data_IF_247787783108
#
_entry.id   IF_247787783108
#
_cell.length_a   1.000
_cell.length_b   1.000
_cell.length_c   1.000
_cell.angle_alpha   90.00
_cell.angle_beta   90.00
_cell.angle_gamma   90.00
#
_symmetry.space_group_name_H-M   'P 1'
#
loop_
_entity.id
_entity.type
_entity.pdbx_description
1 polymer ?
#
# COMPACT_ATOMS: atom_id res chain seq x y z
N UNK A 1 11.82 11.82 -40.66
CA UNK A 1 10.59 12.50 -39.50
C UNK A 1 11.49 13.39 -39.16
N UNK A 2 12.85 13.22 -37.76
CA UNK A 2 13.22 13.71 -37.11
C UNK A 2 14.27 14.72 -37.75
N UNK A 3 15.26 14.26 -38.66
CA UNK A 3 15.62 15.42 -39.59
C UNK A 3 15.10 16.37 -40.14
N UNK A 4 13.59 16.11 -40.89
CA UNK A 4 13.06 16.91 -41.37
C UNK A 4 12.38 17.65 -41.05
N UNK A 5 11.68 17.12 -39.38
CA UNK A 5 11.19 18.19 -38.56
C UNK A 5 12.48 19.34 -37.93
N UNK A 6 13.79 19.08 -37.56
CA UNK A 6 15.02 20.06 -37.27
C UNK A 6 14.16 20.56 -36.39
N UNK A 7 14.06 20.01 -35.18
CA UNK A 7 13.68 20.24 -33.42
C UNK A 7 14.88 20.67 -33.06
N UNK A 8 15.06 22.54 -33.23
CA UNK A 8 15.96 22.89 -32.10
C UNK A 8 16.64 22.88 -30.93
N UNK A 9 15.73 22.72 -29.79
CA UNK A 9 15.35 22.51 -28.51
C UNK A 9 15.03 21.17 -28.75
N UNK A 10 15.44 20.32 -27.71
CA UNK A 10 15.42 18.98 -27.46
C UNK A 10 14.82 18.84 -26.27
N UNK A 11 13.87 17.85 -24.86
CA UNK A 11 13.81 18.24 -23.76
C UNK A 11 13.64 16.53 -23.79
N UNK A 12 14.37 16.07 -22.92
CA UNK A 12 14.53 14.63 -22.56
C UNK A 12 14.26 14.78 -20.90
N UNK A 13 12.69 14.07 -20.55
CA UNK A 13 12.62 13.65 -19.43
C UNK A 13 12.93 12.29 -18.96
N UNK A 14 13.00 11.97 -17.63
CA UNK A 14 13.57 10.53 -17.16
C UNK A 14 14.75 10.32 -18.04
N UNK A 15 15.54 10.89 -18.28
CA UNK A 15 17.08 10.95 -19.32
C UNK A 15 17.85 9.75 -18.38
N UNK A 16 17.94 9.72 -17.26
CA UNK A 16 18.66 8.86 -16.53
C UNK A 16 18.06 7.54 -17.23
N UNK A 17 17.04 7.29 -16.50
CA UNK A 17 15.96 5.80 -17.55
C UNK A 17 16.57 5.28 -18.86
N UNK A 18 16.91 6.46 -19.69
CA UNK A 18 17.12 6.23 -21.26
C UNK A 18 18.62 5.65 -21.95
N UNK A 19 18.31 4.93 -22.76
CA UNK A 19 19.61 4.28 -23.54
C UNK A 19 20.39 5.36 -24.15
N UNK A 20 21.71 5.81 -23.92
CA UNK A 20 22.46 6.39 -24.66
C UNK A 20 22.11 6.74 -26.24
N UNK A 21 22.21 5.39 -26.63
CA UNK A 21 21.56 5.04 -28.12
C UNK A 21 20.59 5.79 -28.41
N UNK A 22 19.31 5.98 -27.63
CA UNK A 22 17.97 6.53 -28.41
C UNK A 22 18.26 7.46 -28.09
N UNK A 23 19.19 8.13 -27.31
CA UNK A 23 19.13 9.99 -27.06
C UNK A 23 19.87 10.42 -28.18
N UNK A 24 21.07 9.78 -28.13
CA UNK A 24 22.19 10.18 -29.78
C UNK A 24 21.18 9.86 -31.10
N UNK A 25 19.85 9.19 -31.59
CA UNK A 25 19.43 9.40 -32.49
C UNK A 25 17.96 10.50 -32.33
N UNK A 26 17.84 10.62 -31.60
CA UNK A 26 17.02 11.94 -31.30
C UNK A 26 17.97 13.36 -32.06
N UNK A 27 19.14 13.20 -31.48
CA UNK A 27 20.31 14.52 -31.56
C UNK A 27 20.29 14.60 -33.19
N UNK A 28 19.94 15.74 -34.17
CA UNK A 28 20.12 16.01 -35.50
C UNK A 28 20.69 17.35 -35.56
N UNK A 29 21.52 17.49 -36.92
CA UNK A 29 22.44 18.68 -37.06
C UNK A 29 21.67 20.49 -36.95
N UNK A 30 20.88 20.21 -36.90
CA UNK A 30 19.41 21.73 -36.03
C UNK A 30 19.30 21.80 -35.21
N UNK A 31 19.81 21.02 -33.93
CA UNK A 31 19.81 21.26 -32.56
C UNK A 31 20.75 21.93 -32.22
N UNK A 32 20.09 23.10 -31.00
CA UNK A 32 21.04 23.95 -30.84
C UNK A 32 20.99 24.22 -29.46
N UNK A 33 20.00 23.31 -28.58
CA UNK A 33 19.70 23.03 -27.00
C UNK A 33 19.50 22.11 -26.55
N UNK A 34 19.78 21.01 -26.03
CA UNK A 34 19.58 19.72 -25.51
C UNK A 34 19.19 19.97 -23.60
N UNK A 35 18.26 19.43 -23.27
CA UNK A 35 17.85 19.99 -21.58
C UNK A 35 17.85 18.31 -21.68
N UNK A 36 18.32 17.93 -20.80
CA UNK A 36 18.25 16.56 -20.20
C UNK A 36 17.73 16.57 -18.71
N UNK A 37 16.49 16.01 -18.09
CA UNK A 37 16.21 16.08 -16.74
C UNK A 37 16.13 14.89 -16.49
N UNK A 38 16.36 14.22 -15.50
CA UNK A 38 16.70 13.02 -14.79
C UNK A 38 17.31 12.79 -13.78
N UNK A 39 17.28 11.67 -13.06
CA UNK A 39 18.08 11.18 -11.97
C UNK A 39 18.87 10.10 -11.84
N UNK A 40 20.51 10.58 -11.50
CA UNK A 40 21.29 9.29 -12.27
C UNK A 40 21.12 8.27 -10.89
N UNK A 41 20.97 8.31 -10.13
CA UNK A 41 20.47 7.82 -8.57
C UNK A 41 19.24 7.08 -7.97
N UNK A 42 18.43 7.04 -9.26
CA UNK A 42 16.93 5.85 -9.55
C UNK A 42 17.31 5.18 -10.71
N UNK A 43 16.14 4.56 -11.26
CA UNK A 43 16.77 3.41 -12.68
C UNK A 43 17.59 3.85 -13.34
N UNK A 44 18.54 2.78 -14.04
CA UNK A 44 19.04 2.91 -14.99
C UNK A 44 18.27 2.54 -16.45
N UNK A 45 19.00 2.95 -17.40
CA UNK A 45 18.59 2.09 -18.37
C UNK A 45 18.48 0.73 -18.34
N UNK A 46 17.79 -0.18 -18.96
CA UNK A 46 17.83 -1.63 -18.94
C UNK A 46 17.90 -2.13 -20.45
N UNK A 47 19.07 -2.70 -20.74
CA UNK A 47 19.43 -3.44 -22.03
C UNK A 47 19.17 -4.66 -22.06
N UNK A 48 18.29 -5.18 -23.11
CA UNK A 48 17.71 -6.53 -23.36
C UNK A 48 18.67 -7.35 -23.24
N UNK A 49 19.70 -7.68 -22.93
CA UNK A 49 21.09 -8.43 -23.18
C UNK A 49 21.79 -7.71 -21.50
N UNK A 50 21.72 -8.78 -20.80
CA UNK A 50 22.19 -8.05 -19.51
C UNK A 50 23.58 -8.39 -19.95
N UNK A 51 24.51 -9.23 -20.56
CA UNK A 51 25.94 -9.35 -20.87
C UNK A 51 26.44 -7.89 -21.05
N UNK A 52 25.56 -7.16 -21.97
CA UNK A 52 25.85 -6.03 -22.86
C UNK A 52 25.56 -4.73 -21.42
N UNK A 53 24.92 -4.93 -20.37
CA UNK A 53 24.87 -3.76 -19.34
C UNK A 53 25.60 -4.18 -18.67
N UNK A 54 26.84 -5.69 -18.43
CA UNK A 54 27.85 -5.38 -17.37
C UNK A 54 29.03 -5.26 -18.22
N UNK A 55 29.26 -6.34 -19.31
CA UNK A 55 30.62 -6.02 -19.91
C UNK A 55 31.28 -5.19 -20.68
N UNK A 56 29.88 -4.10 -21.27
CA UNK A 56 30.17 -2.83 -21.71
C UNK A 56 29.31 -1.81 -21.64
N UNK A 57 28.77 -1.59 -19.93
CA UNK A 57 28.38 -0.48 -19.06
C UNK A 57 27.39 0.09 -20.56
N UNK A 58 26.40 -0.91 -21.05
CA UNK A 58 25.04 -0.22 -21.86
C UNK A 58 24.24 0.36 -20.91
N UNK A 59 24.36 0.34 -19.75
CA UNK A 59 23.37 0.47 -18.65
C UNK A 59 23.61 2.45 -18.34
N UNK A 60 24.70 2.83 -18.62
CA UNK A 60 25.23 4.11 -18.37
C UNK A 60 24.65 4.68 -19.57
N UNK A 61 23.30 5.61 -18.84
CA UNK A 61 23.06 6.86 -19.37
C UNK A 61 23.43 7.99 -20.15
N UNK A 62 23.49 8.65 -21.12
CA UNK A 62 23.91 9.87 -21.56
C UNK A 62 23.99 10.96 -20.44
N UNK A 63 22.77 11.20 -19.78
CA UNK A 63 22.77 11.79 -18.43
C UNK A 63 24.08 11.40 -17.14
N UNK A 64 23.66 9.93 -16.87
CA UNK A 64 24.92 9.63 -15.79
C UNK A 64 26.47 9.55 -16.85
N UNK A 65 26.77 9.88 -18.05
CA UNK A 65 27.50 10.04 -18.59
C UNK A 65 28.25 11.25 -17.98
N UNK A 66 27.69 12.15 -18.52
CA UNK A 66 27.63 13.86 -18.99
C UNK A 66 27.94 14.23 -16.93
N UNK A 67 27.36 13.97 -16.44
CA UNK A 67 27.37 13.59 -14.70
C UNK A 67 28.67 13.06 -14.51
N UNK A 68 28.65 12.12 -14.63
CA UNK A 68 30.23 11.29 -14.11
C UNK A 68 31.42 12.23 -15.10
N UNK A 69 31.43 12.84 -15.69
CA UNK A 69 32.19 13.82 -16.38
C UNK A 69 32.89 15.09 -16.04
N UNK A 70 31.73 15.58 -15.02
CA UNK A 70 31.45 16.71 -14.07
C UNK A 70 31.35 17.49 -14.95
N UNK A 71 30.17 17.61 -15.90
CA UNK A 71 29.49 18.70 -16.74
C UNK A 71 28.81 19.30 -15.37
N UNK A 72 28.44 20.74 -16.30
CA UNK A 72 27.80 21.69 -14.90
C UNK A 72 26.27 21.35 -15.32
N UNK A 73 25.74 20.96 -14.15
CA UNK A 73 24.71 20.83 -14.01
C UNK A 73 23.77 21.39 -12.57
N UNK A 74 22.52 21.39 -12.74
CA UNK A 74 21.91 22.10 -11.56
C UNK A 74 21.29 20.54 -10.42
N UNK A 75 21.07 20.62 -9.41
CA UNK A 75 20.45 19.67 -8.89
C UNK A 75 18.98 20.61 -8.29
N UNK A 76 17.88 20.63 -7.72
CA UNK A 76 16.62 19.97 -7.39
C UNK A 76 16.81 19.70 -6.19
N UNK A 77 17.03 20.70 -4.94
CA UNK A 77 17.43 19.96 -3.42
C UNK A 77 15.87 19.52 -2.38
N UNK A 78 14.74 20.36 -2.98
CA UNK A 78 13.75 20.53 -1.65
C UNK A 78 12.44 19.67 -2.97
N UNK A 79 12.05 18.58 -2.05
CA UNK A 79 10.72 17.67 -2.01
C UNK A 79 9.49 18.01 -1.85
N UNK A 80 8.44 17.93 -2.33
CA UNK A 80 7.30 18.33 -2.06
C UNK A 80 6.44 17.18 -1.89
N UNK A 81 6.27 15.58 -2.11
CA UNK A 81 6.06 14.79 -2.29
C UNK A 81 5.89 13.83 -0.59
N UNK A 82 6.67 13.67 0.07
CA UNK A 82 7.38 12.62 0.95
C UNK A 82 6.77 13.91 2.59
N UNK A 83 6.11 12.76 3.19
CA UNK A 83 6.29 13.60 4.71
C UNK A 83 7.83 13.36 5.13
N UNK A 84 8.22 14.08 5.77
CA UNK A 84 9.88 13.92 6.54
C UNK A 84 10.15 12.77 7.49
N UNK A 85 9.32 12.06 8.00
CA UNK A 85 9.50 10.67 8.68
C UNK A 85 10.02 9.78 7.35
N UNK A 86 9.59 10.16 5.78
CA UNK A 86 9.90 8.88 5.18
C UNK A 86 11.26 9.61 4.62
N UNK A 87 10.98 10.86 3.84
CA UNK A 87 12.42 11.61 3.23
C UNK A 87 13.45 11.32 3.60
N UNK A 88 13.39 11.50 5.34
CA UNK A 88 14.56 11.12 6.18
C UNK A 88 15.76 9.14 5.79
N UNK A 89 14.90 8.71 5.25
CA UNK A 89 15.33 7.39 4.60
C UNK A 89 16.55 7.80 3.46
N UNK A 90 15.65 8.46 2.51
CA UNK A 90 16.51 8.96 1.65
C UNK A 90 17.92 9.70 1.11
N UNK A 91 17.66 10.11 2.95
CA UNK A 91 18.98 11.04 2.96
C UNK A 91 20.16 10.26 2.86
N UNK A 92 20.41 9.49 3.17
CA UNK A 92 21.41 8.37 2.72
C UNK A 92 21.68 8.25 1.39
N UNK A 93 21.16 8.33 0.21
CA UNK A 93 21.43 8.78 -1.42
C UNK A 93 21.35 10.27 -1.60
N UNK A 94 20.61 10.99 -0.69
CA UNK A 94 20.86 12.49 -1.27
C UNK A 94 20.81 13.20 0.09
N UNK A 95 21.85 13.30 0.10
CA UNK A 95 22.30 14.37 1.39
C UNK A 95 21.68 15.33 1.60
N UNK A 96 21.90 16.38 0.43
CA UNK A 96 21.49 17.40 0.86
C UNK A 96 19.75 17.67 0.60
N UNK A 97 18.77 16.75 0.52
CA UNK A 97 17.38 16.92 0.72
C UNK A 97 16.77 17.43 1.76
N UNK A 98 15.57 18.00 0.99
CA UNK A 98 14.82 19.36 2.36
C UNK A 98 13.86 19.17 1.83
N UNK A 99 13.38 19.45 2.80
CA UNK A 99 10.99 19.00 3.04
C UNK A 99 10.64 20.15 2.95
N UNK A 100 10.06 20.56 1.44
CA UNK A 100 9.31 21.43 1.46
C UNK A 100 7.88 21.51 2.73
N UNK A 101 7.77 22.94 3.59
CA UNK A 101 7.11 23.26 4.00
C UNK A 101 5.44 22.08 3.85
N UNK A 102 4.91 22.27 2.42
CA UNK A 102 3.57 21.78 2.51
C UNK A 102 3.78 20.04 2.52
N UNK A 103 4.62 19.64 2.96
CA UNK A 103 4.87 18.02 3.48
C UNK A 103 4.17 17.90 4.90
N UNK A 104 4.53 19.06 5.94
CA UNK A 104 4.17 18.90 7.05
C UNK A 104 2.66 18.90 7.73
N UNK A 105 2.23 18.74 6.70
CA UNK A 105 0.69 19.03 6.40
C UNK A 105 -0.43 17.70 6.75
N UNK A 106 0.32 16.54 6.35
CA UNK A 106 -0.15 15.33 6.08
C UNK A 106 -0.45 14.71 7.14
N UNK A 107 -2.19 14.26 6.99
CA UNK A 107 -2.06 13.87 8.51
C UNK A 107 -1.96 12.24 8.32
N UNK A 108 -1.63 12.02 10.16
CA UNK A 108 -1.53 10.18 10.38
C UNK A 108 -2.25 9.20 9.91
N UNK A 109 -1.33 8.41 9.40
CA UNK A 109 -2.34 7.14 8.62
C UNK A 109 -3.44 6.63 9.66
N UNK A 110 -4.70 6.56 9.63
CA UNK A 110 -5.38 5.39 10.32
C UNK A 110 -5.31 4.25 10.92
N UNK A 111 -5.66 3.59 12.16
CA UNK A 111 -5.47 2.96 12.65
C UNK A 111 -4.03 1.83 12.77
N UNK A 112 -2.94 3.02 12.82
CA UNK A 112 -1.87 2.88 13.05
C UNK A 112 -1.09 3.60 14.02
N UNK A 113 -0.03 3.07 14.93
CA UNK A 113 0.69 4.06 15.70
C UNK A 113 1.95 5.05 14.75
N UNK A 114 2.25 4.12 13.92
CA UNK A 114 3.01 5.17 12.81
C UNK A 114 2.88 4.60 11.46
N UNK A 115 3.41 6.05 11.13
CA UNK A 115 3.13 6.25 9.50
C UNK A 115 4.21 5.85 8.33
N UNK A 116 5.18 5.47 9.00
CA UNK A 116 6.36 4.78 8.91
C UNK A 116 6.75 3.02 9.47
N UNK A 117 6.80 1.96 8.87
CA UNK A 117 7.47 0.91 9.76
C UNK A 117 8.16 -0.17 8.89
N UNK A 118 8.96 -0.72 9.48
CA UNK A 118 9.96 -2.19 8.70
C UNK A 118 9.69 -3.27 9.40
N UNK A 119 8.95 -3.81 8.96
CA UNK A 119 8.49 -5.35 9.62
C UNK A 119 9.02 -6.38 9.43
N UNK A 120 10.12 -6.63 10.02
CA UNK A 120 10.93 -7.80 10.02
C UNK A 120 10.49 -9.00 10.27
N UNK A 121 11.11 -10.19 9.43
CA UNK A 121 10.68 -11.72 9.24
C UNK A 121 11.59 -12.22 9.18
N UNK A 122 12.16 -13.71 9.18
CA UNK A 122 12.97 -14.41 8.65
C UNK A 122 12.30 -15.65 8.09
N UNK A 123 10.95 -15.68 7.43
CA UNK A 123 10.56 -16.82 6.67
C UNK A 123 11.21 -16.93 4.97
N UNK A 124 11.66 -18.07 4.96
CA UNK A 124 11.52 -18.31 4.01
C UNK A 124 11.41 -17.84 2.25
N UNK A 125 11.90 -17.51 1.51
CA UNK A 125 11.60 -17.31 0.40
C UNK A 125 11.00 -18.40 -0.70
N UNK A 126 10.15 -18.67 -1.25
CA UNK A 126 10.02 -19.78 -2.01
C UNK A 126 9.99 -19.32 -3.79
N UNK A 127 10.14 -20.37 -4.70
CA UNK A 127 10.79 -20.31 -5.96
C UNK A 127 9.30 -20.46 -6.89
N UNK A 128 8.78 -19.72 -7.09
CA UNK A 128 7.95 -19.95 -8.28
C UNK A 128 8.03 -20.44 -9.52
N UNK A 129 7.05 -21.64 -9.97
CA UNK A 129 7.68 -22.76 -11.72
C UNK A 129 7.85 -21.88 -12.56
N UNK A 130 8.65 -22.38 -13.44
CA UNK A 130 9.27 -21.63 -14.37
C UNK A 130 10.13 -20.29 -15.19
N UNK A 131 10.14 -19.63 -14.06
CA UNK A 131 10.95 -18.47 -14.28
C UNK A 131 12.09 -18.36 -12.83
N UNK A 132 12.98 -17.57 -13.40
CA UNK A 132 13.80 -16.92 -12.02
C UNK A 132 13.16 -16.47 -10.77
N UNK A 133 11.93 -16.15 -10.83
CA UNK A 133 11.32 -15.22 -10.53
C UNK A 133 10.99 -15.71 -8.83
N UNK A 134 11.46 -14.93 -7.55
CA UNK A 134 11.09 -15.63 -6.32
C UNK A 134 9.52 -14.59 -5.71
N UNK A 135 9.39 -15.70 -4.46
CA UNK A 135 7.85 -15.24 -3.93
C UNK A 135 8.35 -15.27 -2.23
N UNK A 136 7.40 -14.72 -1.36
CA UNK A 136 7.23 -14.95 -0.52
C UNK A 136 5.96 -14.78 0.46
N UNK A 137 5.20 -16.31 0.73
CA UNK A 137 3.51 -16.07 0.78
C UNK A 137 3.49 -15.55 1.91
N UNK A 138 4.44 -15.45 3.25
CA UNK A 138 3.96 -14.95 4.52
C UNK A 138 4.20 -13.34 4.17
N UNK A 139 4.87 -12.29 3.01
CA UNK A 139 4.94 -11.82 3.16
C UNK A 139 3.28 -10.94 2.14
N UNK A 140 3.21 -11.56 1.74
CA UNK A 140 1.99 -11.52 0.43
C UNK A 140 0.53 -11.95 1.00
N UNK A 141 0.76 -12.65 1.93
CA UNK A 141 -0.35 -12.50 3.13
C UNK A 141 -0.68 -11.56 4.27
N UNK A 142 0.55 -11.24 4.16
CA UNK A 142 1.09 -10.32 5.34
C UNK A 142 0.42 -8.60 4.66
N UNK A 143 0.96 -8.00 3.88
CA UNK A 143 0.42 -6.95 2.86
C UNK A 143 -0.65 -6.70 2.46
N UNK A 144 -1.63 -7.91 1.85
CA UNK A 144 -3.03 -8.21 1.87
C UNK A 144 -3.61 -7.71 3.17
N UNK A 145 -3.44 -8.49 4.11
CA UNK A 145 -4.27 -8.14 5.36
C UNK A 145 -3.86 -6.71 5.72
N UNK A 146 -2.68 -6.28 5.82
CA UNK A 146 -2.79 -4.81 6.10
C UNK A 146 -2.98 -4.22 5.33
N UNK A 147 -3.66 -4.60 3.59
CA UNK A 147 -4.46 -3.54 3.06
C UNK A 147 -6.02 -3.74 2.75
N UNK A 148 -6.04 -4.70 3.51
CA UNK A 148 -7.52 -4.85 3.89
C UNK A 148 -8.12 -4.09 5.31
N UNK A 149 -7.23 -3.71 5.84
CA UNK A 149 -7.16 -3.45 6.97
C UNK A 149 -7.16 -1.16 7.02
N UNK A 150 -5.96 -0.90 5.90
CA UNK A 150 -6.66 0.26 5.60
C UNK A 150 -7.74 0.25 5.08
N UNK A 151 -8.36 -0.42 4.04
CA UNK A 151 -9.64 -0.01 3.50
C UNK A 151 -10.91 -0.06 4.51
N UNK A 152 -10.68 -0.58 5.60
CA UNK A 152 -11.25 -0.78 6.65
C UNK A 152 -11.88 0.49 7.42
N UNK A 153 -10.65 1.41 7.38
CA UNK A 153 -10.29 2.62 7.80
C UNK A 153 -10.24 3.74 6.70
N UNK A 154 -11.55 3.29 5.71
CA UNK A 154 -12.20 4.21 4.68
C UNK A 154 -10.88 4.89 3.68
N UNK A 155 -9.68 4.34 3.40
CA UNK A 155 -8.78 4.40 2.38
C UNK A 155 -9.34 3.95 1.16
N UNK A 156 -9.20 4.44 0.14
CA UNK A 156 -9.59 4.16 -1.08
C UNK A 156 -9.13 3.23 -1.27
N UNK A 157 -9.21 2.23 -2.26
CA UNK A 157 -7.87 1.14 -2.78
C UNK A 157 -7.34 1.98 -3.65
N UNK A 158 -7.14 3.04 -4.98
CA UNK A 158 -6.72 3.75 -5.26
C UNK A 158 -5.66 4.61 -4.26
N UNK A 159 -5.77 5.03 -3.35
CA UNK A 159 -4.93 5.74 -2.67
C UNK A 159 -3.58 4.64 -1.88
N UNK A 160 -4.04 3.28 -1.92
CA UNK A 160 -3.07 2.06 -1.53
C UNK A 160 -2.15 1.64 -2.79
N UNK A 161 -0.76 1.62 -2.93
CA UNK A 161 -0.13 0.72 -3.93
C UNK A 161 0.87 -0.37 -3.39
N UNK A 162 1.10 -1.05 -3.34
CA UNK A 162 1.71 -2.48 -3.60
C UNK A 162 2.65 -2.69 -4.45
N UNK A 163 3.86 -2.97 -4.01
CA UNK A 163 4.76 -3.06 -4.50
C UNK A 163 5.88 -3.98 -4.06
N UNK A 164 6.31 -4.58 -5.40
CA UNK A 164 7.32 -5.84 -5.17
C UNK A 164 8.58 -6.05 -5.50
N UNK A 165 9.59 -6.30 -4.99
CA UNK A 165 11.11 -6.25 -5.31
C UNK A 165 10.93 -7.90 -6.70
N UNK A 166 10.10 -8.57 -6.71
CA UNK A 166 9.68 -9.44 -7.99
C UNK A 166 8.34 -9.62 -8.59
N UNK A 167 8.29 -10.18 -9.63
CA UNK A 167 7.06 -10.44 -10.72
C UNK A 167 6.73 -11.75 -9.93
N UNK A 168 7.48 -12.58 -9.56
CA UNK A 168 6.45 -13.65 -8.77
C UNK A 168 5.83 -13.60 -7.51
N UNK A 169 6.30 -12.41 -6.70
CA UNK A 169 5.76 -11.51 -5.70
C UNK A 169 4.62 -10.94 -5.67
N UNK A 170 4.47 -10.21 -6.86
CA UNK A 170 3.61 -9.52 -7.81
C UNK A 170 1.83 -10.37 -7.68
N UNK A 171 2.24 -12.26 -8.61
CA UNK A 171 1.72 -12.75 -8.55
C UNK A 171 1.15 -13.33 -7.68
N UNK A 172 1.88 -13.37 -6.34
CA UNK A 172 1.34 -14.12 -4.96
C UNK A 172 0.05 -12.87 -4.53
N UNK A 173 0.70 -11.79 -4.24
CA UNK A 173 -0.29 -10.66 -3.68
C UNK A 173 -1.34 -10.96 -4.69
N UNK A 174 -1.66 -10.78 -5.94
CA UNK A 174 -2.97 -10.37 -6.65
C UNK A 174 -3.42 -11.80 -6.27
N UNK A 175 -2.77 -13.04 -6.24
CA UNK A 175 -3.69 -14.37 -5.99
C UNK A 175 -4.38 -14.38 -4.69
N UNK A 176 -3.61 -13.90 -4.03
CA UNK A 176 -4.63 -13.37 -1.98
C UNK A 176 -5.29 -12.28 -2.30
N UNK A 177 -5.26 -11.53 -3.16
CA UNK A 177 -6.73 -10.44 -3.51
C UNK A 177 -7.53 -11.02 -4.12
N UNK A 178 -7.34 -11.68 -5.10
CA UNK A 178 -8.33 -12.36 -6.11
C UNK A 178 -9.50 -13.33 -4.88
N UNK A 179 -9.04 -13.46 -3.78
CA UNK A 179 -9.97 -14.19 -2.89
C UNK A 179 -11.09 -13.60 -2.39
N UNK A 180 -10.50 -11.98 -2.22
CA UNK A 180 -11.74 -10.77 -2.07
C UNK A 180 -12.00 -9.60 -3.14
N UNK A 181 -12.31 -10.22 -4.28
CA UNK A 181 -11.69 -9.12 -5.59
C UNK A 181 -12.46 -7.91 -5.40
N UNK A 182 -14.31 -8.08 -5.04
CA UNK A 182 -14.20 -6.76 -4.67
C UNK A 182 -13.84 -5.67 -3.72
N UNK A 183 -13.11 -6.56 -2.48
CA UNK A 183 -12.38 -5.63 -1.01
C UNK A 183 -11.28 -4.89 -1.76
N UNK A 184 -10.55 -5.08 -3.00
CA UNK A 184 -9.52 -4.65 -3.08
C UNK A 184 -9.41 -3.98 -4.53
N UNK A 185 -10.59 -3.56 -4.81
CA UNK A 185 -10.81 -2.86 -6.48
C UNK A 185 -10.38 -1.14 -6.49
N UNK A 186 -9.87 -1.54 -7.29
CA UNK A 186 -8.50 -0.17 -7.68
C UNK A 186 -7.15 -0.51 -6.85
N UNK A 187 -6.85 -1.33 -5.93
CA UNK A 187 -5.31 -1.61 -5.32
C UNK A 187 -4.43 -1.82 -6.10
N UNK A 188 -3.64 -1.12 -6.59
CA UNK A 188 -2.53 -1.23 -7.75
C UNK A 188 -1.24 -2.32 -6.94
N UNK A 189 -0.90 -3.07 -7.95
CA UNK A 189 0.03 -4.01 -6.87
C UNK A 189 1.03 -4.54 -8.79
N UNK A 190 2.14 -4.15 -8.57
CA UNK A 190 2.86 -3.99 -9.82
C UNK A 190 4.29 -4.08 -9.40
N UNK A 191 5.77 -4.38 -9.85
CA UNK A 191 7.05 -4.69 -9.76
C UNK A 191 7.72 -2.85 -9.12
N UNK A 192 8.70 -2.87 -8.46
CA UNK A 192 9.17 -1.61 -8.00
C UNK A 192 9.95 -0.61 -9.43
N UNK A 193 9.92 -1.69 -10.19
CA UNK A 193 10.50 -0.85 -11.55
C UNK A 193 9.89 -0.49 -12.32
N UNK A 194 8.47 -0.95 -12.45
CA UNK A 194 7.66 -0.42 -12.76
C UNK A 194 6.58 0.51 -12.54
N UNK A 195 7.17 1.39 -11.61
CA UNK A 195 6.73 2.73 -10.72
C UNK A 195 7.19 3.58 -10.55
N UNK A 196 8.26 3.95 -11.66
CA UNK A 196 9.32 5.01 -11.51
C UNK A 196 8.18 6.21 -12.22
N UNK A 197 8.93 7.67 -11.38
CA UNK A 197 7.75 8.79 -12.02
C UNK A 197 6.00 8.85 -11.36
N UNK A 198 6.03 7.55 -10.32
CA UNK A 198 5.05 7.32 -9.67
C UNK A 198 5.24 7.84 -8.69
N UNK A 199 3.92 8.26 -7.62
CA UNK A 199 3.42 7.97 -6.20
C UNK A 199 2.48 7.81 -5.90
N UNK A 200 1.79 7.21 -4.52
CA UNK A 200 0.61 7.39 -3.74
C UNK A 200 0.47 7.40 -2.46
N UNK A 201 -0.81 7.96 -1.77
CA UNK A 201 -0.41 8.65 -0.24
C UNK A 201 0.16 7.39 0.34
N UNK A 202 -0.43 5.92 0.22
CA UNK A 202 0.26 4.73 1.05
C UNK A 202 0.86 3.53 0.71
N UNK A 203 2.25 3.17 0.48
CA UNK A 203 2.98 2.25 -0.39
C UNK A 203 3.47 1.25 0.78
N UNK A 204 3.10 0.07 0.52
CA UNK A 204 3.03 -1.43 0.94
C UNK A 204 4.34 -1.90 -0.17
N UNK A 205 5.53 -2.53 0.70
CA UNK A 205 6.27 -2.76 -0.14
C UNK A 205 6.75 -4.42 0.01
N UNK A 206 6.76 -4.98 -0.48
CA UNK A 206 7.52 -6.59 -0.13
C UNK A 206 8.98 -6.54 -0.50
N UNK A 207 9.26 -6.96 0.10
CA UNK A 207 11.07 -7.15 -0.24
C UNK A 207 11.52 -8.53 -0.77
N UNK A 208 10.58 -9.64 -0.06
CA UNK A 208 10.67 -11.33 -0.52
C UNK A 208 12.15 -11.90 -0.05
N UNK A 209 13.03 -11.50 -0.10
CA UNK A 209 14.62 -12.21 -0.19
C UNK A 209 14.65 -12.46 1.37
N UNK A 210 14.74 -13.83 1.53
CA UNK A 210 14.68 -14.16 2.78
C UNK A 210 15.72 -16.31 2.25
N UNK A 211 16.99 -16.47 2.97
CA UNK A 211 17.30 -17.77 1.88
C UNK A 211 18.94 -17.96 3.11
N UNK A 212 19.44 -18.82 2.94
CA UNK A 212 20.45 -19.29 3.72
C UNK A 212 21.44 -19.13 2.93
N UNK A 213 21.61 -18.50 1.64
CA UNK A 213 22.61 -18.51 0.76
C UNK A 213 23.27 -16.81 1.26
N UNK A 214 22.31 -16.14 2.05
CA UNK A 214 22.73 -14.68 2.20
C UNK A 214 22.43 -13.72 1.01
N UNK A 215 21.57 -14.52 0.16
CA UNK A 215 21.78 -13.41 -1.26
C UNK A 215 20.16 -12.38 -1.58
N UNK A 216 20.68 -11.45 -1.74
CA UNK A 216 19.54 -10.11 -1.81
C UNK A 216 19.18 -9.77 -3.03
N UNK A 217 20.25 -9.99 -4.15
CA UNK A 217 19.40 -9.94 -5.75
C UNK A 217 19.69 -8.80 -6.02
N UNK A 218 18.19 -8.39 -6.27
CA UNK A 218 17.67 -7.27 -7.13
C UNK A 218 17.95 -6.00 -6.38
N UNK A 219 17.74 -6.47 -4.49
CA UNK A 219 18.02 -5.19 -3.54
C UNK A 219 19.60 -4.72 -3.57
N UNK A 220 20.51 -5.53 -3.98
CA UNK A 220 21.89 -4.91 -4.02
C UNK A 220 22.05 -3.72 -4.66
N UNK A 221 21.19 -2.93 -5.42
CA UNK A 221 21.24 -2.16 -6.24
C UNK A 221 20.73 -0.72 -5.86
N UNK A 222 21.16 -0.04 -5.39
CA UNK A 222 20.80 1.11 -4.88
C UNK A 222 19.68 1.95 -5.43
N UNK A 223 19.88 2.12 -6.38
CA UNK A 223 18.98 2.64 -7.55
C UNK A 223 17.40 2.45 -7.11
N UNK A 224 17.01 0.52 -7.09
CA UNK A 224 16.25 0.41 -7.06
C UNK A 224 15.23 0.59 -5.13
N UNK A 225 16.46 0.57 -4.38
CA UNK A 225 16.05 1.02 -3.09
C UNK A 225 15.52 2.10 -3.10
N UNK A 226 16.17 3.47 -3.72
CA UNK A 226 16.03 4.93 -4.21
C UNK A 226 14.44 4.86 -4.17
N UNK A 227 13.99 3.90 -5.65
CA UNK A 227 12.74 4.14 -6.11
C UNK A 227 11.80 3.52 -5.20
N UNK A 228 12.20 2.54 -4.74
CA UNK A 228 11.00 2.05 -3.53
C UNK A 228 10.79 2.67 -2.38
N UNK A 229 11.79 3.64 -1.62
CA UNK A 229 11.66 4.39 -0.58
C UNK A 229 11.13 5.97 -1.39
N UNK A 230 10.73 5.90 -2.26
CA UNK A 230 10.34 7.20 -2.69
C UNK A 230 8.94 7.73 -3.17
N UNK A 231 8.12 6.62 -2.90
CA UNK A 231 7.32 6.42 -3.88
C UNK A 231 5.86 7.00 -3.05
N UNK A 232 5.75 6.94 -1.36
CA UNK A 232 4.85 7.14 -0.33
C UNK A 232 4.77 8.98 -0.57
N UNK A 233 3.78 9.14 -0.28
CA UNK A 233 3.22 10.80 0.38
C UNK A 233 3.38 10.46 1.86
N UNK A 234 2.30 9.77 1.97
CA UNK A 234 1.98 9.74 3.41
C UNK A 234 2.34 8.30 4.42
N UNK A 235 2.21 7.47 3.67
CA UNK A 235 2.15 6.29 4.84
C UNK A 235 3.22 5.15 3.65
N UNK A 236 4.73 4.69 4.45
CA UNK A 236 5.16 3.59 3.61
C UNK A 236 5.01 2.51 4.84
N UNK A 237 5.04 1.43 4.42
CA UNK A 237 4.97 0.14 5.27
C UNK A 237 5.78 -0.79 4.57
N UNK A 238 7.05 -1.36 4.81
CA UNK A 238 8.09 -2.42 4.37
C UNK A 238 7.99 -3.29 5.28
N UNK A 239 7.63 -4.72 4.26
CA UNK A 239 8.30 -5.75 5.20
C UNK A 239 9.36 -6.77 4.54
N UNK A 240 10.19 -7.27 5.05
CA UNK A 240 11.02 -8.20 4.82
C UNK A 240 12.17 -8.79 5.34
N UNK A 241 13.29 -9.19 5.28
CA UNK A 241 14.15 -10.26 6.23
C UNK A 241 15.45 -9.27 6.37
N UNK A 242 15.39 -7.53 7.05
CA UNK A 242 15.91 -6.91 6.83
C UNK A 242 17.52 -7.22 7.64
N UNK A 243 17.41 -8.08 8.73
CA UNK A 243 18.67 -8.54 8.68
C UNK A 243 19.91 -9.25 7.99
N UNK A 244 18.84 -10.14 7.09
CA UNK A 244 19.55 -10.39 5.59
C UNK A 244 20.17 -9.21 4.78
N UNK A 245 19.47 -8.22 5.12
CA UNK A 245 19.45 -7.05 3.78
C UNK A 245 20.81 -5.99 4.30
N UNK A 246 21.05 -5.63 5.56
CA UNK A 246 22.00 -4.76 6.33
C UNK A 246 23.02 -5.92 6.45
N UNK A 247 23.42 -6.81 6.36
CA UNK A 247 25.12 -7.85 6.29
C UNK A 247 25.01 -7.49 4.99
N UNK A 248 24.71 -7.48 3.99
CA UNK A 248 24.98 -7.81 2.39
C UNK A 248 24.71 -5.87 1.72
N UNK A 249 23.94 -5.15 2.11
CA UNK A 249 24.36 -3.60 1.76
C UNK A 249 24.39 -2.81 2.73
N UNK A 250 25.29 -1.88 2.45
CA UNK A 250 25.81 -0.86 3.34
C UNK A 250 24.71 0.33 3.25
N UNK A 251 24.01 0.79 2.30
CA UNK A 251 22.88 1.24 2.15
C UNK A 251 21.45 0.58 3.35
N UNK A 252 21.31 -0.38 3.10
CA UNK A 252 20.14 -0.96 3.78
C UNK A 252 20.85 -0.91 5.46
N UNK A 253 21.98 -1.15 6.00
CA UNK A 253 22.30 -1.02 7.36
C UNK A 253 21.91 0.79 7.96
N UNK A 254 22.52 1.24 6.91
CA UNK A 254 21.90 2.52 7.43
C UNK A 254 20.55 2.86 7.29
N UNK A 255 19.82 2.85 6.33
CA UNK A 255 18.46 2.75 6.47
C UNK A 255 17.44 1.74 7.65
N UNK A 256 18.17 0.67 8.29
CA UNK A 256 17.76 -0.08 9.41
C UNK A 256 17.96 0.68 10.32
N UNK A 257 19.36 1.24 10.59
CA UNK A 257 19.85 1.76 12.04
C UNK A 257 18.96 2.92 12.01
N UNK A 258 18.76 3.65 11.08
CA UNK A 258 17.86 4.82 11.30
C UNK A 258 16.42 4.20 11.61
N UNK A 259 15.71 3.17 11.39
CA UNK A 259 15.14 2.76 11.31
C UNK A 259 14.43 2.59 13.10
N UNK A 260 15.75 1.94 13.02
CA UNK A 260 15.77 1.20 15.01
C UNK A 260 15.89 2.57 15.72
N UNK A 261 16.47 3.22 15.56
CA UNK A 261 16.58 4.75 16.41
C UNK A 261 15.58 5.24 16.63
N UNK A 262 14.71 5.75 15.23
CA UNK A 262 13.16 6.01 14.87
C UNK A 262 12.27 5.09 16.14
N UNK A 263 12.56 3.90 16.34
CA UNK A 263 11.47 3.22 16.68
C UNK A 263 10.60 2.51 15.91
N UNK A 264 10.38 2.55 14.53
CA UNK A 264 9.66 2.25 13.57
C UNK A 264 10.46 0.56 12.87
N UNK A 265 11.09 -0.10 13.70
CA UNK A 265 11.84 -1.18 13.11
C UNK A 265 11.08 -2.47 14.38
N UNK A 266 10.66 -3.59 13.91
CA UNK A 266 10.47 -4.51 15.05
C UNK A 266 9.99 -5.81 13.97
N UNK A 267 9.78 -6.72 14.76
CA UNK A 267 8.51 -7.73 14.20
C UNK A 267 6.97 -8.18 14.25
N UNK A 268 6.75 -7.00 14.65
CA UNK A 268 5.25 -6.75 14.53
C UNK A 268 4.66 -5.39 14.33
N UNK A 269 3.61 -4.69 14.40
CA UNK A 269 2.64 -3.80 14.04
C UNK A 269 2.17 -3.12 15.12
N UNK A 270 1.92 -2.38 15.85
CA UNK A 270 0.80 -1.69 16.49
C UNK A 270 -0.03 -1.04 15.70
N UNK A 271 -1.50 -1.73 15.92
CA UNK A 271 -2.78 -0.83 15.46
C UNK A 271 -3.32 -0.34 16.45
N UNK A 272 -4.22 0.51 16.61
CA UNK A 272 -4.85 1.35 17.09
C UNK A 272 -6.52 1.75 17.30
N UNK A 273 -6.86 0.96 18.03
CA UNK A 273 -8.60 1.46 18.30
C UNK A 273 -8.92 2.41 18.79
N UNK A 274 -9.27 3.23 18.10
CA UNK A 274 -9.71 4.28 18.40
C UNK A 274 -10.81 4.33 19.66
N UNK A 275 -12.10 3.56 19.00
CA UNK A 275 -13.28 3.19 19.69
C UNK A 275 -12.90 2.43 21.44
N UNK A 276 -12.23 1.74 21.26
CA UNK A 276 -11.92 1.16 22.88
C UNK A 276 -10.57 1.90 23.34
N UNK A 277 -9.68 2.71 23.18
CA UNK A 277 -8.19 3.23 23.22
C UNK A 277 -7.44 2.07 23.58
N UNK A 278 -7.35 1.05 22.61
CA UNK A 278 -6.77 -0.61 22.83
C UNK A 278 -5.57 -0.59 21.68
N UNK A 279 -4.38 -1.03 21.63
CA UNK A 279 -3.66 -1.24 20.87
C UNK A 279 -3.35 -2.91 20.97
N UNK A 280 -3.31 -3.48 19.13
CA UNK A 280 -3.13 -4.55 19.06
C UNK A 280 -1.68 -4.49 18.53
N UNK A 281 -0.87 -5.88 18.81
CA UNK A 281 0.10 -6.11 18.22
C UNK A 281 0.29 -7.37 17.31
N UNK A 282 0.13 -6.82 15.67
CA UNK A 282 0.17 -7.43 14.78
C UNK A 282 1.28 -8.23 14.11
N UNK A 283 1.94 -9.48 14.31
CA UNK A 283 3.43 -9.66 13.94
C UNK A 283 2.89 -11.12 12.97
N UNK A 284 1.85 -11.74 12.81
CA UNK A 284 1.51 -12.82 11.91
C UNK A 284 -0.16 -12.27 10.98
N UNK A 285 0.00 -12.73 10.01
CA UNK A 285 -1.36 -12.39 9.26
C UNK A 285 -2.41 -12.92 9.82
N UNK A 286 -2.55 -13.93 10.25
CA UNK A 286 -3.38 -14.14 11.13
C UNK A 286 -3.95 -13.30 12.21
N UNK A 287 -2.63 -12.85 12.42
CA UNK A 287 -3.36 -11.78 13.61
C UNK A 287 -4.22 -10.32 13.24
N UNK A 288 -4.30 -10.58 11.91
CA UNK A 288 -5.53 -9.46 11.68
C UNK A 288 -6.89 -9.96 11.59
N UNK A 289 -7.21 -11.02 11.69
CA UNK A 289 -8.11 -11.66 12.06
C UNK A 289 -8.55 -12.14 13.74
N UNK A 290 -7.71 -12.20 14.11
CA UNK A 290 -7.55 -12.52 15.69
C UNK A 290 -8.15 -11.32 16.82
N UNK A 291 -6.76 -10.34 15.99
CA UNK A 291 -6.50 -8.95 16.91
C UNK A 291 -7.30 -7.80 16.39
N UNK A 292 -7.87 -7.67 14.83
CA UNK A 292 -8.47 -6.80 14.81
C UNK A 292 -9.34 -6.97 13.25
N UNK A 293 -10.22 -7.70 13.55
CA UNK A 293 -10.91 -8.56 12.67
C UNK A 293 -11.99 -7.45 11.34
N UNK A 294 -12.62 -6.79 12.04
CA UNK A 294 -13.53 -5.48 11.35
C UNK A 294 -13.23 -4.17 11.40
N UNK A 295 -11.44 -4.18 11.24
CA UNK A 295 -10.33 -2.29 11.66
C UNK A 295 -10.59 -1.85 13.14
N UNK A 296 -11.25 -2.19 13.85
CA UNK A 296 -11.07 -1.97 15.31
C UNK A 296 -10.73 -3.07 16.00
N UNK A 297 -10.57 -3.05 17.31
CA UNK A 297 -9.49 -4.10 18.25
C UNK A 297 -11.07 -5.83 18.33
N UNK A 298 -10.32 -6.42 18.83
CA UNK A 298 -11.27 -7.81 18.91
C UNK A 298 -12.12 -8.04 20.14
N UNK A 299 -12.79 -6.48 20.48
CA UNK A 299 -13.63 -6.53 21.58
C UNK A 299 -14.74 -6.48 20.84
N UNK A 300 -16.14 -6.88 21.19
CA UNK A 300 -17.51 -6.43 21.04
C UNK A 300 -17.58 -4.71 20.73
N UNK A 301 -18.22 -4.07 19.45
CA UNK A 301 -18.47 -2.60 19.67
C UNK A 301 -19.40 -2.45 20.92
N UNK A 302 -20.53 -2.98 21.34
CA UNK A 302 -21.52 -2.10 21.99
C UNK A 302 -22.09 -1.17 22.01
N UNK A 303 -21.86 0.30 20.89
CA UNK A 303 -22.29 1.15 21.13
C UNK A 303 -23.92 0.91 20.58
N UNK A 304 -24.24 2.10 21.35
CA UNK A 304 -26.27 1.91 20.62
C UNK A 304 -25.87 2.63 19.20
N UNK A 305 -26.86 1.80 18.54
CA UNK A 305 -27.41 2.45 17.47
C UNK A 305 -28.93 3.05 17.35
N UNK A 306 -29.35 3.75 16.61
CA UNK A 306 -30.56 4.88 16.28
C UNK A 306 -31.31 4.04 16.92
N UNK A 307 -31.56 2.44 16.45
CA UNK A 307 -32.79 1.55 17.29
C UNK A 307 -32.72 1.61 18.98
N UNK A 308 -31.84 1.82 19.02
CA UNK A 308 -31.56 2.22 20.62
C UNK A 308 -31.11 0.60 20.81
N UNK A 309 -30.83 -0.56 20.25
CA UNK A 309 -29.86 -1.64 20.44
C UNK A 309 -28.61 -1.39 20.70
N UNK A 310 -27.82 -2.45 21.28
CA UNK A 310 -26.84 -2.42 21.08
C UNK A 310 -25.77 -3.34 19.85
N UNK A 311 -24.89 -2.09 19.19
CA UNK A 311 -23.83 -3.16 18.02
C UNK A 311 -23.61 -4.70 18.51
N UNK A 312 -23.73 -5.77 17.80
CA UNK A 312 -23.17 -7.13 17.99
C UNK A 312 -22.07 -7.17 17.42
N UNK A 313 -21.62 -6.59 16.06
CA UNK A 313 -20.48 -6.77 15.94
C UNK A 313 -19.43 -6.09 16.69
N UNK A 314 -17.84 -7.00 15.83
CA UNK A 314 -16.99 -6.94 16.43
C UNK A 314 -16.20 -5.11 16.40
N UNK A 315 -15.39 -4.50 17.21
CA UNK A 315 -15.24 -3.59 17.13
C UNK A 315 -14.89 -2.94 15.22
N UNK A 316 -15.19 -1.98 14.87
CA UNK A 316 -15.16 -1.41 13.57
C UNK A 316 -14.82 0.27 13.39
N UNK A 317 -14.43 -0.16 12.44
CA UNK A 317 -13.84 1.85 12.25
C UNK A 317 -14.68 2.26 11.01
N UNK A 318 -14.74 1.68 10.16
CA UNK A 318 -15.55 1.91 8.81
C UNK A 318 -16.88 2.87 9.13
N UNK A 319 -17.43 2.44 10.02
CA UNK A 319 -19.05 3.21 10.34
C UNK A 319 -18.56 3.67 12.29
N UNK A 320 -17.93 4.36 12.31
CA UNK A 320 -18.01 4.69 13.70
C UNK A 320 -19.09 5.65 14.30
N UNK A 321 -20.07 5.88 13.42
CA UNK A 321 -21.47 6.53 14.15
C UNK A 321 -22.66 5.77 14.04
N UNK A 322 -22.58 4.85 13.36
CA UNK A 322 -23.29 3.50 13.06
C UNK A 322 -24.24 4.22 11.77
N UNK A 323 -24.27 4.85 11.17
CA UNK A 323 -25.46 5.36 10.47
C UNK A 323 -25.14 4.12 9.41
N UNK A 324 -24.73 3.43 9.06
CA UNK A 324 -25.07 2.21 7.93
C UNK A 324 -25.10 1.01 8.43
N UNK A 325 -24.96 1.20 9.70
CA UNK A 325 -24.77 -0.56 10.17
C UNK A 325 -26.85 -0.89 10.30
N UNK A 326 -26.76 -2.11 10.04
CA UNK A 326 -27.74 -2.64 10.35
C UNK A 326 -28.21 -3.37 11.71
N UNK A 327 -29.11 -3.34 12.10
CA UNK A 327 -29.20 -3.64 13.42
C UNK A 327 -30.32 -5.37 13.46
N UNK A 328 -29.39 -6.28 13.61
CA UNK A 328 -30.17 -7.93 13.30
C UNK A 328 -30.34 -8.09 14.44
N UNK A 329 -31.35 -7.40 15.57
CA UNK A 329 -31.37 -8.17 17.22
C UNK A 329 -33.20 -7.43 16.99
N UNK A 330 -33.74 -8.40 17.55
CA UNK A 330 -35.29 -8.73 17.44
C UNK A 330 -36.00 -7.17 17.64
N UNK A 331 -36.44 -6.81 16.53
CA UNK A 331 -37.43 -6.12 16.92
C UNK A 331 -38.23 -6.08 18.18
N UNK A 332 -37.94 -4.32 19.01
CA UNK A 332 -39.11 -4.41 19.99
C UNK A 332 -39.96 -3.48 19.89
N UNK A 333 -40.66 -3.35 18.57
CA UNK A 333 -42.18 -2.72 18.66
C UNK A 333 -42.75 -3.58 18.72
N UNK A 334 -44.10 -3.20 18.93
CA UNK A 334 -45.41 -3.40 18.92
C UNK A 334 -46.36 -3.17 18.03
N UNK A 335 -47.06 -4.31 17.29
CA UNK A 335 -48.67 -3.84 16.95
C UNK A 335 -49.45 -3.21 17.45
N UNK A 336 -50.72 -2.20 16.78
CA UNK A 336 -51.76 -1.68 17.29
C UNK A 336 -52.14 -2.69 18.43
N UNK A 337 -52.30 -4.26 18.25
CA UNK A 337 -52.95 -5.13 19.16
C UNK A 337 -51.97 -5.76 19.75
N UNK A 338 -51.30 -4.92 20.11
CA UNK A 338 -49.58 -5.69 21.34
C UNK A 338 -48.80 -6.59 20.69
N UNK A 339 -49.17 -7.18 19.77
CA UNK A 339 -48.26 -8.44 18.91
C UNK A 339 -46.90 -7.82 18.78
N UNK A 340 -45.60 -8.46 19.53
CA UNK A 340 -44.33 -8.33 19.15
C UNK A 340 -43.88 -8.38 17.62
N UNK A 341 -43.42 -7.37 17.58
CA UNK A 341 -42.60 -7.73 15.59
C UNK A 341 -41.73 -9.00 15.58
N UNK A 342 -41.93 -9.76 14.67
CA UNK A 342 -41.26 -11.01 14.55
C UNK A 342 -39.62 -10.67 13.45
N UNK A 343 -39.95 -9.67 13.09
CA UNK A 343 -38.78 -9.02 11.94
C UNK A 343 -37.50 -8.60 13.10
N UNK A 344 -36.38 -8.79 12.37
CA UNK A 344 -35.06 -7.89 12.65
C UNK A 344 -35.43 -6.39 12.28
N UNK A 345 -34.82 -5.84 13.62
CA UNK A 345 -34.64 -4.67 13.86
C UNK A 345 -34.62 -3.42 12.68
N UNK A 346 -33.75 -3.84 12.11
CA UNK A 346 -33.28 -3.06 10.43
C UNK A 346 -34.82 -3.27 9.56
N UNK A 347 -35.11 -3.93 9.75
CA UNK A 347 -36.73 -4.28 8.84
C UNK A 347 -37.64 -3.70 9.36
N UNK A 348 -38.20 -2.98 8.17
CA UNK A 348 -39.67 -2.22 8.34
C UNK A 348 -40.68 -3.54 8.98
N UNK A 349 -40.95 -2.87 10.07
CA UNK A 349 -41.85 -4.01 10.57
C UNK A 349 -43.10 -4.34 9.44
N UNK A 350 -43.73 -3.15 8.62
CA UNK A 350 -44.92 -3.74 7.81
C UNK A 350 -46.67 -3.74 9.02
N UNK A 351 -47.28 -4.58 8.26
CA UNK A 351 -48.00 -4.93 8.48
C UNK A 351 -47.86 -6.48 9.50
N UNK A 352 -49.00 -6.16 10.43
CA UNK A 352 -48.45 -7.58 11.38
C UNK A 352 -49.09 -8.71 10.68
N UNK A 353 -48.43 -9.74 10.63
CA UNK A 353 -49.06 -11.19 9.81
C UNK A 353 -49.43 -12.45 11.47
N UNK A 354 -49.73 -11.44 12.82
CA UNK A 354 -50.17 -12.66 13.97
C UNK A 354 -51.41 -12.92 13.70
N UNK A 355 -52.11 -14.42 12.75
CA UNK A 355 -53.33 -14.97 12.82
C UNK A 355 -54.12 -14.70 14.02
N UNK A 356 -55.48 -13.33 14.17
CA UNK A 356 -56.47 -13.16 15.08
C UNK A 356 -57.53 -13.96 14.71
N UNK A 357 -58.21 -14.41 15.31
CA UNK A 357 -59.58 -14.57 15.21
C UNK A 357 -60.68 -13.69 15.61
N UNK A 358 -60.82 -13.41 14.48
CA UNK A 358 -61.93 -12.28 14.27
C UNK A 358 -63.46 -12.47 14.10
N UNK A 359 -64.37 -11.85 14.49
CA UNK A 359 -66.01 -12.44 13.92
C UNK A 359 -65.81 -11.32 13.06
N UNK A 360 -67.00 -11.72 11.94
CA UNK A 360 -66.98 -10.84 10.70
C UNK A 360 -68.42 -10.75 10.61
N UNK A 361 -68.36 -9.27 10.68
CA UNK A 361 -69.96 -8.41 10.93
C UNK A 361 -70.59 -9.16 9.82
N UNK A 362 -70.35 -9.45 8.84
CA UNK A 362 -71.08 -9.27 7.63
C UNK A 362 -72.08 -10.95 7.53
N UNK A 363 -71.00 -11.74 8.02
CA UNK A 363 -71.63 -13.42 7.60
C UNK A 363 -71.54 -14.06 9.35
N UNK A 364 -71.16 -13.50 10.14
CA UNK A 364 -71.44 -14.00 11.40
C UNK A 364 -70.62 -15.35 11.98
N UNK A 365 -69.11 -15.42 11.24
CA UNK A 365 -68.51 -16.63 11.42
C UNK A 365 -67.39 -15.76 11.54
N UNK A 366 -66.47 -16.44 12.46
CA UNK A 366 -65.05 -16.45 13.37
C UNK A 366 -64.20 -17.12 12.03
N UNK A 367 -63.11 -15.91 11.46
CA UNK A 367 -62.18 -16.37 10.84
C UNK A 367 -60.75 -15.82 10.99
N UNK A 368 -59.33 -16.66 11.02
CA UNK A 368 -58.43 -16.57 11.17
C UNK A 368 -57.72 -15.13 10.19
N UNK A 369 -57.39 -14.36 10.69
CA UNK A 369 -57.06 -13.35 9.79
C UNK A 369 -55.53 -12.44 10.42
N UNK A 370 -54.38 -12.56 9.53
CA UNK A 370 -53.03 -11.77 9.84
C UNK A 370 -53.53 -10.57 10.68
#
# INVERSE_FOLDING_TARGET
VLQEVGCRIIVVEEAAEVLEAHIVTTLNSQCQHLILIGDHQQLRPSPTVHKLAVDYDLEISLFERLVNNNIPHVTLSEQHRMRPEISTYLQHIYPGLQDHPSVWRYDDIKGVKSNVFFLQHEYAESEVDDTTSKANLHEARFLTGLCKYFIQHEYLGSQITVLAAYSGQVKAIREEMDLEETLYENVRVTPIDNYQGEENDIILISLVRSNEVNDIGFLKIDNRVCVALSRAKMGLYLIGNFQQLAVKSSLWREIVDTAQKNKVYGIGMKMVCVNHNHVSYIVNPEDFEKEVPEGGCNKHCGAHLPCRHRCTRMCHSSDIDHETTKCMQPCLKQCPEGHPCQKDCYQECGNCEVQVLKHMPLCGHDDQVP
#
